data_IF_259127018697
#
_entry.id   IF_259127018697
#
_cell.length_a   1.000
_cell.length_b   1.000
_cell.length_c   1.000
_cell.angle_alpha   90.00
_cell.angle_beta   90.00
_cell.angle_gamma   90.00
#
_symmetry.space_group_name_H-M   'P 1'
#
loop_
_entity.id
_entity.type
_entity.pdbx_description
1 polymer ?
#
# COMPACT_ATOMS: atom_id res chain seq x y z
N UNK A 1 -19.01 7.15 72.45
CA UNK A 1 -19.69 7.53 71.63
C UNK A 1 -20.12 6.83 70.38
N UNK A 2 -21.17 5.73 70.54
CA UNK A 2 -21.86 5.13 68.90
C UNK A 2 -22.47 5.35 68.16
N UNK A 3 -22.04 5.66 66.54
CA UNK A 3 -22.42 5.80 65.47
C UNK A 3 -22.78 4.39 64.64
N UNK A 4 -24.33 4.27 64.86
CA UNK A 4 -25.48 3.04 63.98
C UNK A 4 -24.56 4.11 62.83
N UNK A 5 -24.31 2.83 61.48
CA UNK A 5 -24.41 2.91 60.30
C UNK A 5 -25.80 1.80 59.69
N UNK A 6 -27.27 2.92 59.05
CA UNK A 6 -28.31 1.57 58.13
C UNK A 6 -27.73 1.49 57.13
N UNK A 7 -27.60 -0.47 56.90
CA UNK A 7 -27.99 -1.05 55.68
C UNK A 7 -29.39 -0.51 54.87
N UNK A 8 -28.66 -0.44 53.77
CA UNK A 8 -29.65 0.16 52.32
C UNK A 8 -29.71 -1.18 51.94
N UNK A 9 -31.04 -1.64 51.85
CA UNK A 9 -31.61 -3.32 51.45
C UNK A 9 -31.55 -3.20 49.35
N UNK A 10 -31.36 -3.58 48.53
CA UNK A 10 -31.22 -3.64 47.39
C UNK A 10 -32.09 -4.62 46.40
N UNK A 11 -33.78 -4.22 46.43
CA UNK A 11 -34.44 -4.79 45.77
C UNK A 11 -33.96 -4.98 43.96
N UNK A 12 -33.85 -6.37 43.70
CA UNK A 12 -34.00 -6.86 42.40
C UNK A 12 -34.96 -7.24 41.80
N UNK A 13 -34.80 -6.17 40.32
CA UNK A 13 -35.83 -6.34 39.65
C UNK A 13 -35.32 -7.20 38.49
N UNK A 14 -36.57 -8.05 38.70
CA UNK A 14 -36.90 -8.98 37.71
C UNK A 14 -37.18 -8.49 36.09
N UNK A 15 -36.42 -9.17 35.36
CA UNK A 15 -36.28 -8.59 33.68
C UNK A 15 -37.06 -10.06 32.85
N UNK A 16 -38.44 -9.48 32.39
CA UNK A 16 -38.83 -10.38 30.90
C UNK A 16 -38.08 -11.13 29.85
N UNK A 17 -38.08 -12.24 29.95
CA UNK A 17 -37.86 -12.58 28.50
C UNK A 17 -38.88 -12.46 27.06
N UNK A 18 -38.31 -11.50 26.02
CA UNK A 18 -38.85 -11.40 24.73
C UNK A 18 -38.27 -12.38 24.10
N UNK A 19 -39.82 -13.47 23.67
CA UNK A 19 -38.96 -14.01 22.57
C UNK A 19 -38.90 -13.73 21.74
N UNK A 20 -38.00 -14.08 20.41
CA UNK A 20 -38.10 -13.76 19.16
C UNK A 20 -38.33 -14.50 18.28
N UNK A 21 -39.38 -14.43 17.36
CA UNK A 21 -40.31 -14.92 16.44
C UNK A 21 -39.06 -15.03 15.24
N UNK A 22 -38.79 -16.05 14.48
CA UNK A 22 -37.98 -16.05 13.47
C UNK A 22 -38.96 -16.31 12.00
N UNK A 23 -38.85 -15.45 11.28
CA UNK A 23 -39.77 -15.20 10.31
C UNK A 23 -38.75 -15.92 8.99
N UNK A 24 -38.37 -16.83 8.49
CA UNK A 24 -38.46 -17.24 7.25
C UNK A 24 -38.68 -16.47 5.89
N UNK A 25 -37.85 -15.84 5.28
CA UNK A 25 -38.51 -15.05 3.97
C UNK A 25 -37.78 -16.01 3.25
N UNK A 26 -38.74 -16.50 1.92
CA UNK A 26 -37.85 -17.19 1.06
C UNK A 26 -36.87 -16.71 0.03
N UNK A 27 -36.21 -16.87 -0.33
CA UNK A 27 -34.93 -16.78 -1.47
C UNK A 27 -35.55 -16.71 -2.56
N UNK A 28 -35.60 -15.00 -3.31
CA UNK A 28 -35.54 -14.52 -4.49
C UNK A 28 -34.59 -15.53 -5.59
N UNK A 29 -34.81 -16.24 -6.53
CA UNK A 29 -33.69 -16.25 -7.33
C UNK A 29 -34.30 -15.26 -8.30
N UNK A 30 -32.46 -14.31 -8.87
CA UNK A 30 -32.92 -13.36 -10.10
C UNK A 30 -32.20 -14.24 -11.12
N UNK A 31 -33.03 -13.98 -12.20
CA UNK A 31 -32.57 -14.85 -13.55
C UNK A 31 -30.89 -14.50 -14.17
N UNK A 32 -30.61 -15.29 -14.68
CA UNK A 32 -29.69 -15.75 -15.61
C UNK A 32 -29.01 -14.51 -16.40
N UNK A 33 -29.98 -13.58 -16.81
CA UNK A 33 -29.29 -13.00 -18.15
C UNK A 33 -28.37 -11.54 -17.13
N UNK A 34 -28.23 -11.45 -16.26
CA UNK A 34 -27.22 -10.18 -16.29
C UNK A 34 -25.65 -10.44 -16.44
N UNK A 35 -25.21 -11.35 -16.57
CA UNK A 35 -24.24 -12.08 -16.53
C UNK A 35 -23.56 -12.03 -17.84
N UNK A 36 -23.94 -11.96 -18.76
CA UNK A 36 -23.51 -11.77 -20.01
C UNK A 36 -23.13 -10.38 -20.74
N UNK A 37 -23.40 -9.43 -19.97
CA UNK A 37 -23.95 -8.21 -20.07
C UNK A 37 -22.19 -7.72 -20.34
N UNK A 38 -21.54 -8.49 -18.78
CA UNK A 38 -19.76 -7.39 -18.54
C UNK A 38 -19.20 -8.18 -19.24
N UNK A 39 -19.07 -9.47 -20.09
CA UNK A 39 -17.94 -9.82 -20.40
C UNK A 39 -17.71 -9.25 -22.32
N UNK A 40 -18.81 -8.77 -22.62
CA UNK A 40 -18.89 -7.79 -24.06
C UNK A 40 -18.16 -6.75 -23.85
N UNK A 41 -18.14 -6.03 -22.74
CA UNK A 41 -17.59 -4.17 -22.29
C UNK A 41 -16.06 -4.55 -22.29
N UNK A 42 -15.48 -5.62 -22.35
CA UNK A 42 -14.10 -5.89 -21.86
C UNK A 42 -13.48 -5.88 -23.15
N UNK A 43 -14.09 -6.93 -24.28
CA UNK A 43 -13.62 -7.03 -25.56
C UNK A 43 -13.12 -5.84 -26.42
N UNK A 44 -14.00 -4.35 -26.16
CA UNK A 44 -13.59 -3.41 -27.32
C UNK A 44 -12.98 -2.55 -26.58
N UNK A 45 -11.74 -2.37 -25.72
CA UNK A 45 -10.77 -1.82 -25.36
C UNK A 45 -9.45 -2.40 -25.53
N UNK A 46 -9.23 -3.21 -26.24
CA UNK A 46 -8.40 -3.85 -26.65
C UNK A 46 -7.67 -3.87 -27.75
N UNK A 47 -8.63 -2.92 -28.91
CA UNK A 47 -8.64 -3.01 -30.20
C UNK A 47 -8.12 -1.36 -31.12
N UNK A 48 -8.10 -0.85 -30.66
CA UNK A 48 -8.04 0.91 -30.57
C UNK A 48 -6.31 1.27 -30.84
N UNK A 49 -5.18 -0.10 -30.74
CA UNK A 49 -4.02 0.34 -30.88
C UNK A 49 -2.91 -0.57 -31.84
N UNK A 50 -3.26 -0.63 -33.43
CA UNK A 50 -3.08 -0.60 -34.23
C UNK A 50 -3.12 -0.48 -35.86
N UNK A 51 -3.10 0.81 -35.57
CA UNK A 51 -3.02 0.49 -37.15
C UNK A 51 -1.96 2.16 -37.75
N UNK A 52 -0.58 1.82 -37.96
CA UNK A 52 0.01 2.26 -39.22
C UNK A 52 1.35 1.76 -39.62
N UNK A 53 1.48 0.89 -40.17
CA UNK A 53 2.84 1.01 -41.51
C UNK A 53 2.88 -0.45 -42.13
N UNK A 54 2.93 -0.39 -44.08
CA UNK A 54 3.33 -0.62 -45.18
C UNK A 54 3.74 -2.00 -45.29
N UNK A 55 2.77 -2.43 -46.48
CA UNK A 55 3.77 -3.19 -47.58
C UNK A 55 5.06 -4.04 -47.88
N UNK A 56 5.44 -4.96 -48.06
CA UNK A 56 5.96 -5.54 -49.39
C UNK A 56 6.06 -7.36 -49.03
N UNK A 57 4.95 -7.89 -50.00
CA UNK A 57 5.50 -9.25 -51.11
C UNK A 57 5.54 -10.49 -49.92
N UNK A 58 4.39 -11.07 -50.89
CA UNK A 58 4.30 -12.93 -51.20
C UNK A 58 5.57 -13.63 -51.39
N UNK A 59 5.47 -14.58 -50.80
CA UNK A 59 5.88 -15.98 -51.04
C UNK A 59 5.21 -17.18 -50.22
N UNK A 60 4.81 -17.96 -51.29
CA UNK A 60 3.74 -19.83 -51.00
C UNK A 60 4.14 -20.30 -50.83
N UNK A 61 3.92 -21.77 -50.01
CA UNK A 61 4.63 -22.73 -48.90
C UNK A 61 4.77 -24.02 -50.35
N UNK A 62 5.13 -24.69 -50.14
CA UNK A 62 4.63 -26.25 -50.57
C UNK A 62 4.84 -27.06 -49.67
N UNK A 63 3.84 -28.03 -50.00
CA UNK A 63 2.84 -28.99 -49.09
C UNK A 63 3.61 -30.34 -48.78
N UNK A 64 2.64 -30.78 -47.56
CA UNK A 64 3.21 -32.20 -46.82
C UNK A 64 3.20 -33.43 -47.84
N UNK A 65 3.99 -34.36 -47.02
CA UNK A 65 3.80 -35.50 -47.17
C UNK A 65 3.76 -36.43 -45.85
N UNK A 66 2.59 -36.81 -45.68
CA UNK A 66 2.64 -37.98 -44.27
C UNK A 66 3.65 -39.58 -44.64
N UNK A 67 4.13 -40.19 -43.97
CA UNK A 67 4.25 -41.76 -44.06
C UNK A 67 4.20 -41.84 -42.57
N UNK A 68 3.52 -43.12 -42.00
CA UNK A 68 3.48 -43.61 -40.58
C UNK A 68 4.32 -45.14 -40.51
N UNK A 69 4.24 -45.33 -39.20
CA UNK A 69 4.21 -46.11 -38.74
C UNK A 69 5.02 -46.60 -37.70
N UNK A 70 4.68 -47.13 -36.21
CA UNK A 70 4.49 -47.80 -35.03
C UNK A 70 6.33 -48.25 -34.40
N UNK A 71 5.82 -48.04 -33.22
CA UNK A 71 6.39 -48.86 -32.32
C UNK A 71 6.92 -48.76 -31.10
N UNK A 72 6.12 -48.83 -29.67
CA UNK A 72 7.17 -48.98 -28.13
C UNK A 72 7.49 -47.85 -27.40
N UNK A 73 7.25 -47.72 -26.79
CA UNK A 73 7.64 -46.99 -25.49
C UNK A 73 8.73 -46.90 -24.97
N UNK A 74 8.72 -45.42 -24.38
CA UNK A 74 10.33 -44.78 -23.63
C UNK A 74 10.08 -44.25 -22.36
N UNK A 75 10.13 -44.54 -20.99
CA UNK A 75 10.06 -43.67 -19.98
C UNK A 75 10.67 -42.04 -19.98
N UNK A 76 9.97 -40.91 -19.92
CA UNK A 76 10.60 -40.16 -19.57
C UNK A 76 11.84 -39.56 -18.96
N UNK A 77 12.49 -39.20 -19.74
CA UNK A 77 14.02 -38.92 -19.16
C UNK A 77 13.48 -37.55 -18.44
N UNK A 78 13.94 -37.07 -17.32
CA UNK A 78 13.99 -35.86 -16.65
C UNK A 78 15.04 -35.00 -17.56
N UNK A 79 14.69 -33.87 -17.81
CA UNK A 79 15.91 -33.32 -18.84
C UNK A 79 16.25 -32.45 -17.50
N UNK A 80 17.81 -33.05 -17.25
CA UNK A 80 18.66 -32.29 -16.15
C UNK A 80 19.46 -31.35 -16.49
N UNK A 81 18.84 -29.75 -17.13
CA UNK A 81 19.72 -28.66 -17.08
C UNK A 81 20.56 -28.63 -16.88
N UNK A 82 21.64 -28.32 -18.14
CA UNK A 82 22.89 -28.26 -18.07
C UNK A 82 23.54 -27.21 -16.93
N UNK A 83 24.30 -27.80 -16.07
CA UNK A 83 25.11 -27.33 -14.99
C UNK A 83 25.53 -25.70 -15.29
N UNK A 84 26.01 -25.50 -16.66
CA UNK A 84 26.38 -24.23 -17.20
C UNK A 84 25.31 -23.15 -17.16
N UNK A 85 24.32 -23.77 -17.68
CA UNK A 85 22.55 -22.53 -17.87
C UNK A 85 22.41 -22.19 -16.74
N UNK A 86 22.79 -23.02 -15.58
CA UNK A 86 22.14 -22.54 -14.30
C UNK A 86 23.02 -21.79 -13.88
N UNK A 87 24.62 -21.81 -13.75
CA UNK A 87 25.57 -20.72 -13.37
C UNK A 87 25.15 -19.58 -14.38
N UNK A 88 25.27 -19.73 -15.27
CA UNK A 88 24.68 -18.67 -15.94
C UNK A 88 23.68 -17.47 -15.39
N UNK A 89 22.51 -18.06 -15.05
CA UNK A 89 21.49 -17.42 -14.85
C UNK A 89 21.40 -16.97 -13.44
N UNK A 90 22.46 -17.87 -12.29
CA UNK A 90 22.46 -16.99 -11.13
C UNK A 90 23.33 -16.24 -11.24
N UNK A 91 24.60 -16.13 -12.37
CA UNK A 91 25.43 -14.53 -12.42
C UNK A 91 24.80 -14.01 -13.15
N UNK A 92 23.86 -13.76 -14.19
CA UNK A 92 23.21 -12.61 -14.76
C UNK A 92 22.32 -12.20 -13.39
N UNK A 93 21.74 -13.10 -12.45
CA UNK A 93 20.86 -12.39 -11.49
C UNK A 93 21.60 -11.80 -10.38
N UNK A 94 22.65 -12.31 -9.68
CA UNK A 94 23.81 -11.66 -8.96
C UNK A 94 24.10 -10.02 -9.41
N UNK A 95 24.21 -10.21 -10.68
CA UNK A 95 25.24 -9.14 -11.55
C UNK A 95 23.97 -7.95 -11.24
N UNK A 96 22.57 -8.19 -11.69
CA UNK A 96 21.29 -8.02 -11.76
C UNK A 96 21.20 -6.77 -10.06
N UNK A 97 21.21 -7.48 -9.41
CA UNK A 97 20.97 -7.37 -8.35
C UNK A 97 22.11 -6.54 -7.38
N UNK A 98 23.22 -6.68 -8.05
CA UNK A 98 24.36 -5.43 -7.62
C UNK A 98 24.13 -4.70 -8.70
N UNK A 99 23.71 -4.39 -9.32
CA UNK A 99 23.11 -3.31 -10.09
C UNK A 99 21.64 -2.34 -10.10
N UNK A 100 21.21 -2.96 -9.29
CA UNK A 100 19.84 -2.61 -8.75
C UNK A 100 20.85 -1.84 -7.19
N UNK A 101 21.39 -2.53 -6.36
CA UNK A 101 21.79 -2.10 -5.07
C UNK A 101 22.70 -1.15 -5.39
N UNK A 102 23.64 -0.73 -6.42
CA UNK A 102 24.50 -0.12 -6.50
C UNK A 102 23.13 1.79 -7.03
N UNK A 103 22.92 1.37 -7.86
CA UNK A 103 21.14 2.14 -8.61
C UNK A 103 20.95 3.43 -7.11
N UNK A 104 20.30 2.07 -6.13
CA UNK A 104 19.46 2.36 -5.03
C UNK A 104 20.75 3.30 -4.25
N UNK A 105 21.90 3.18 -3.92
CA UNK A 105 22.86 3.69 -3.23
C UNK A 105 23.47 4.90 -4.31
N UNK A 106 23.22 5.29 -5.49
CA UNK A 106 23.65 6.70 -6.09
C UNK A 106 22.45 7.27 -6.06
N UNK A 107 20.78 6.61 -6.04
CA UNK A 107 19.69 7.51 -5.53
C UNK A 107 19.59 8.61 -4.54
N UNK A 108 20.16 7.81 -3.53
CA UNK A 108 20.43 8.49 -1.85
C UNK A 108 22.00 9.16 -2.14
N UNK A 109 22.75 8.91 -2.58
CA UNK A 109 24.24 10.01 -2.54
C UNK A 109 24.02 11.60 -3.18
N UNK A 110 22.89 11.33 -4.01
CA UNK A 110 23.03 12.97 -4.72
C UNK A 110 22.02 13.55 -3.70
N UNK A 111 21.31 13.44 -2.87
CA UNK A 111 20.49 14.24 -2.45
C UNK A 111 20.16 13.52 -0.98
N UNK A 112 20.38 14.02 0.38
CA UNK A 112 20.12 13.01 1.18
C UNK A 112 18.69 14.12 1.98
N UNK A 113 17.78 12.44 1.99
CA UNK A 113 16.20 12.93 2.53
C UNK A 113 16.37 13.01 3.49
N UNK A 114 16.03 14.44 3.79
CA UNK A 114 15.90 14.69 5.53
C UNK A 114 14.75 15.11 5.63
N UNK A 115 14.47 14.81 6.85
CA UNK A 115 13.41 14.83 7.68
C UNK A 115 12.56 16.89 7.11
N UNK A 116 11.58 16.93 7.39
CA UNK A 116 11.08 18.35 7.65
C UNK A 116 11.66 19.11 9.03
N UNK A 117 12.23 19.86 8.71
CA UNK A 117 12.74 20.80 9.74
C UNK A 117 11.43 21.14 10.75
N UNK A 118 11.77 20.91 11.93
CA UNK A 118 10.92 20.84 13.19
C UNK A 118 10.32 19.37 13.35
N UNK A 119 10.76 18.10 12.62
CA UNK A 119 10.08 17.68 13.16
C UNK A 119 8.64 16.87 12.45
N UNK A 120 8.47 15.75 11.50
CA UNK A 120 7.05 15.21 11.17
C UNK A 120 6.49 15.27 12.88
N UNK A 121 5.48 15.74 13.35
CA UNK A 121 4.33 15.33 14.22
C UNK A 121 4.51 14.01 14.23
N UNK A 122 4.73 13.90 15.80
CA UNK A 122 4.47 12.14 15.79
C UNK A 122 3.51 11.40 14.88
N UNK A 123 3.64 10.55 14.60
CA UNK A 123 2.47 9.60 13.25
C UNK A 123 1.37 8.68 14.36
N UNK A 124 1.52 9.00 15.75
CA UNK A 124 0.70 8.19 16.62
C UNK A 124 1.78 6.76 16.84
N UNK A 125 0.91 6.38 17.45
CA UNK A 125 1.40 4.79 17.87
C UNK A 125 0.59 3.78 17.03
N UNK A 126 1.54 2.37 17.04
CA UNK A 126 1.21 1.68 16.23
C UNK A 126 0.76 0.09 17.66
N UNK A 127 0.14 0.07 17.97
CA UNK A 127 -0.13 -0.96 18.80
C UNK A 127 0.26 -2.41 18.72
N UNK A 128 -0.88 -2.39 18.04
CA UNK A 128 -1.27 -3.67 17.25
C UNK A 128 0.64 -4.22 16.32
N UNK A 129 0.94 -3.56 15.86
CA UNK A 129 2.41 -4.10 15.17
C UNK A 129 3.03 -4.20 16.22
N UNK A 130 3.59 -3.31 17.72
CA UNK A 130 4.29 -3.46 18.25
C UNK A 130 3.97 -5.08 19.12
N UNK A 131 2.83 -4.90 19.30
CA UNK A 131 2.47 -6.12 19.83
C UNK A 131 3.11 -7.40 19.12
N UNK A 132 2.61 -7.65 18.35
CA UNK A 132 3.29 -8.41 17.14
C UNK A 132 4.49 -8.93 16.67
N UNK A 133 5.31 -7.49 16.66
CA UNK A 133 6.86 -7.82 17.02
C UNK A 133 7.66 -7.99 17.98
N UNK A 134 7.02 -7.71 19.20
CA UNK A 134 7.59 -7.83 20.84
C UNK A 134 7.09 -9.77 20.93
N UNK A 135 6.23 -9.97 20.43
CA UNK A 135 5.69 -11.53 20.32
C UNK A 135 6.67 -12.50 19.37
N UNK A 136 7.16 -11.87 18.33
CA UNK A 136 8.06 -12.70 17.20
C UNK A 136 6.95 -13.44 16.21
N UNK A 137 5.67 -12.74 16.35
CA UNK A 137 5.11 -13.23 15.54
C UNK A 137 4.82 -12.59 13.41
N UNK A 138 4.55 -13.00 13.18
CA UNK A 138 4.44 -12.57 11.45
C UNK A 138 3.39 -11.36 11.43
N UNK A 139 4.09 -10.32 10.51
CA UNK A 139 3.31 -9.22 10.77
C UNK A 139 3.05 -8.80 8.90
N UNK A 140 1.69 -8.05 8.63
CA UNK A 140 1.08 -8.42 7.42
C UNK A 140 0.81 -6.46 7.30
N UNK A 141 1.64 -6.11 6.47
CA UNK A 141 1.36 -4.87 5.90
C UNK A 141 0.69 -4.35 4.38
N UNK A 142 0.17 -3.78 4.67
CA UNK A 142 -0.87 -3.57 3.32
C UNK A 142 -0.87 -2.04 3.08
N UNK A 143 -0.46 -2.00 1.87
CA UNK A 143 -0.02 -0.70 1.00
C UNK A 143 -1.39 -0.20 0.53
N UNK A 144 -2.09 0.67 0.80
CA UNK A 144 -3.75 0.39 0.04
C UNK A 144 -3.26 2.08 -0.90
N UNK A 145 -4.44 2.18 -2.20
CA UNK A 145 -4.39 3.39 -2.38
C UNK A 145 -3.90 3.25 -4.29
N UNK A 146 -3.62 4.51 -4.57
CA UNK A 146 -3.60 4.67 -6.15
C UNK A 146 -2.33 4.34 -6.57
N UNK A 147 -2.44 5.23 -7.99
CA UNK A 147 -0.93 5.12 -8.34
C UNK A 147 -0.01 5.52 -7.90
N UNK A 148 0.54 6.23 -7.18
CA UNK A 148 1.55 6.23 -6.25
C UNK A 148 1.66 4.71 -5.45
N UNK A 149 1.13 4.33 -5.35
CA UNK A 149 1.22 3.16 -4.38
C UNK A 149 1.18 2.22 -5.56
N UNK A 150 0.57 1.72 -6.71
CA UNK A 150 1.29 1.29 -7.45
C UNK A 150 2.85 1.12 -8.16
N UNK A 151 3.38 2.49 -7.65
CA UNK A 151 4.42 2.99 -8.11
C UNK A 151 4.73 3.42 -9.79
N UNK A 152 3.76 4.48 -10.12
CA UNK A 152 3.75 4.78 -11.30
C UNK A 152 4.60 6.27 -11.45
N UNK A 153 5.99 5.97 -12.52
CA UNK A 153 7.22 6.85 -12.88
C UNK A 153 7.93 6.62 -12.13
N UNK A 154 8.32 4.90 -11.23
CA UNK A 154 9.42 3.79 -11.04
C UNK A 154 10.13 3.65 -12.42
N UNK A 155 11.20 3.53 -12.18
CA UNK A 155 12.28 2.42 -12.99
C UNK A 155 12.10 1.07 -13.16
N UNK A 156 11.64 0.78 -12.18
CA UNK A 156 11.78 -0.58 -11.34
C UNK A 156 10.34 -0.92 -10.62
N UNK A 157 9.85 -2.01 -10.49
CA UNK A 157 9.11 -2.34 -9.46
C UNK A 157 9.62 -2.67 -8.00
N UNK A 158 10.84 -2.84 -7.89
CA UNK A 158 12.27 -2.44 -6.52
C UNK A 158 11.53 -1.16 -5.96
N UNK A 159 11.66 -0.25 -6.68
CA UNK A 159 12.26 1.44 -6.56
C UNK A 159 10.37 2.01 -6.28
N UNK A 160 9.32 1.14 -6.12
CA UNK A 160 7.88 1.39 -5.75
C UNK A 160 8.35 1.65 -3.84
N UNK A 161 7.44 2.73 -3.54
CA UNK A 161 7.61 2.77 -1.63
C UNK A 161 7.14 1.24 -0.98
N UNK A 162 6.12 0.17 -1.17
CA UNK A 162 6.22 -0.51 -0.34
C UNK A 162 7.00 -1.58 -0.44
N UNK A 163 7.94 -1.60 -1.21
CA UNK A 163 9.09 -2.82 -1.81
C UNK A 163 10.22 -1.75 -1.01
N UNK A 164 10.34 -0.49 -0.89
CA UNK A 164 11.51 -0.19 -0.36
C UNK A 164 11.02 0.19 1.04
N UNK A 165 10.08 0.13 1.69
CA UNK A 165 9.33 0.03 3.23
C UNK A 165 9.55 -1.33 3.51
N UNK A 166 9.31 -2.38 2.19
CA UNK A 166 9.60 -3.75 3.13
C UNK A 166 11.11 -3.74 3.19
N UNK A 167 12.31 -3.52 2.32
CA UNK A 167 13.30 -3.74 2.28
C UNK A 167 13.94 -2.73 3.70
N UNK A 168 13.69 -1.88 4.48
CA UNK A 168 13.82 -0.71 4.93
C UNK A 168 13.44 -1.66 6.40
N UNK A 169 12.49 -2.08 7.09
CA UNK A 169 11.78 -2.82 7.55
C UNK A 169 12.28 -3.89 7.77
N UNK A 170 12.58 -4.66 6.74
CA UNK A 170 13.44 -6.05 6.83
C UNK A 170 14.82 -5.91 7.60
N UNK A 171 15.53 -4.88 7.01
CA UNK A 171 16.93 -4.12 7.76
C UNK A 171 16.84 -4.12 9.41
N UNK A 172 15.88 -3.31 9.67
CA UNK A 172 15.29 -2.87 11.14
C UNK A 172 15.09 -4.16 11.76
N UNK A 173 14.38 -4.77 11.91
CA UNK A 173 13.82 -6.20 12.23
C UNK A 173 14.13 -7.50 11.67
N UNK A 174 15.68 -7.56 11.40
CA UNK A 174 16.11 -9.28 10.48
C UNK A 174 15.35 -9.88 11.03
N UNK A 175 15.31 -10.28 12.09
CA UNK A 175 14.57 -11.93 12.87
C UNK A 175 12.98 -11.57 12.95
N UNK A 176 12.06 -10.55 12.11
CA UNK A 176 10.84 -10.67 11.67
C UNK A 176 10.33 -10.74 10.85
N UNK A 177 9.63 -11.79 10.92
CA UNK A 177 8.66 -12.10 9.42
C UNK A 177 7.57 -11.00 9.32
N UNK A 178 7.86 -10.06 8.62
CA UNK A 178 7.35 -8.74 7.85
C UNK A 178 6.67 -8.99 6.09
N UNK A 179 5.48 -9.46 6.18
CA UNK A 179 5.29 -9.07 4.86
C UNK A 179 4.87 -7.60 4.26
N UNK A 180 4.73 -6.92 2.87
CA UNK A 180 4.34 -5.96 2.95
C UNK A 180 3.76 -6.06 1.08
N UNK A 181 2.34 -6.01 1.57
CA UNK A 181 1.59 -6.10 -0.20
C UNK A 181 0.73 -4.95 -0.62
N UNK A 182 1.41 -4.45 -1.77
CA UNK A 182 1.05 -3.73 -2.49
C UNK A 182 -0.36 -3.84 -2.89
N UNK A 183 -1.65 -3.05 -2.80
CA UNK A 183 -2.83 -2.65 -3.76
C UNK A 183 -3.01 -1.55 -4.04
N UNK A 184 -2.03 -1.06 -4.20
CA UNK A 184 -1.78 -0.27 -5.60
C UNK A 184 -3.54 -0.14 -6.38
N UNK A 185 -3.99 0.57 -6.83
CA UNK A 185 -4.53 0.62 -7.95
C UNK A 185 -4.96 2.04 -8.85
N UNK A 186 -3.92 2.18 -10.51
CA UNK A 186 -4.19 3.44 -10.76
C UNK A 186 -5.26 4.42 -10.88
N UNK A 187 -5.52 5.56 -10.66
CA UNK A 187 -6.69 6.43 -10.84
C UNK A 187 -7.60 6.32 -9.95
N UNK A 188 -7.83 5.54 -8.87
CA UNK A 188 -8.46 5.40 -7.81
C UNK A 188 -8.93 6.88 -7.04
N UNK A 189 -9.62 7.30 -6.79
CA UNK A 189 -10.23 7.65 -5.27
C UNK A 189 -10.97 6.87 -4.13
N UNK A 190 -11.20 7.84 -3.18
CA UNK A 190 -12.15 7.19 -1.73
C UNK A 190 -13.28 6.22 -2.38
N UNK A 191 -14.04 6.63 -3.30
CA UNK A 191 -15.22 5.73 -3.32
C UNK A 191 -14.80 4.28 -4.61
N UNK A 192 -14.25 4.44 -5.46
CA UNK A 192 -13.50 3.29 -6.01
C UNK A 192 -12.49 2.26 -4.54
N UNK A 193 -11.88 3.16 -3.97
CA UNK A 193 -11.28 2.66 -2.85
C UNK A 193 -11.66 1.24 -1.88
N UNK A 194 -13.26 2.19 -1.24
CA UNK A 194 -14.13 1.73 -0.64
C UNK A 194 -14.71 0.38 -1.02
N UNK A 195 -15.05 0.48 -2.00
CA UNK A 195 -15.63 -0.95 -3.18
C UNK A 195 -14.71 -1.80 -2.99
N UNK A 196 -13.49 -1.55 -3.45
CA UNK A 196 -12.79 -2.80 -3.07
C UNK A 196 -11.88 -3.06 -1.39
N UNK A 197 -11.97 -2.25 -0.46
CA UNK A 197 -11.79 -2.49 0.98
C UNK A 197 -11.99 -3.76 1.64
N UNK A 198 -12.78 -4.54 1.51
CA UNK A 198 -12.99 -5.92 1.65
C UNK A 198 -12.01 -6.85 0.97
N UNK A 199 -12.25 -6.91 -0.05
CA UNK A 199 -11.25 -8.00 -0.89
C UNK A 199 -9.68 -7.61 -0.99
N UNK A 200 -9.57 -6.14 -1.13
CA UNK A 200 -8.16 -5.43 -1.02
C UNK A 200 -7.50 -4.84 0.21
N UNK A 201 -7.91 -5.35 0.98
CA UNK A 201 -7.25 -4.78 2.38
C UNK A 201 -7.87 -6.13 3.69
N UNK A 202 -9.04 -6.18 3.69
CA UNK A 202 -9.53 -6.78 4.60
C UNK A 202 -9.54 -8.15 5.29
N UNK A 203 -9.62 -9.17 4.02
CA UNK A 203 -9.53 -10.49 3.31
C UNK A 203 -8.25 -10.74 3.52
N UNK A 204 -6.77 -9.87 3.93
CA UNK A 204 -5.77 -10.11 3.90
C UNK A 204 -4.99 -10.05 5.49
N UNK A 205 -6.42 -9.55 6.17
CA UNK A 205 -5.79 -9.69 7.52
C UNK A 205 -5.03 -8.93 8.35
N UNK A 206 -4.65 -7.36 7.50
CA UNK A 206 -3.38 -6.64 7.54
C UNK A 206 -3.29 -6.48 9.68
N UNK A 207 -1.88 -6.20 9.58
CA UNK A 207 -1.35 -5.87 11.29
C UNK A 207 -1.55 -4.22 10.77
N UNK A 208 -1.24 -3.84 9.77
CA UNK A 208 -1.09 -2.56 9.34
C UNK A 208 -1.46 -2.00 8.09
N UNK A 209 -2.54 -1.39 7.97
CA UNK A 209 -2.90 -0.42 6.31
C UNK A 209 -2.11 0.94 6.62
N UNK A 210 -1.49 0.93 5.08
CA UNK A 210 -0.98 2.05 4.77
C UNK A 210 -1.78 2.96 3.77
N UNK A 211 -3.05 3.97 3.88
CA UNK A 211 -3.85 4.16 3.28
C UNK A 211 -3.47 5.46 2.25
N UNK A 212 -3.26 4.99 1.32
CA UNK A 212 -2.75 6.38 0.57
C UNK A 212 -3.96 7.32 0.08
N UNK A 213 -5.13 7.97 -0.19
CA UNK A 213 -5.86 8.97 -0.56
C UNK A 213 -5.50 10.15 -0.60
N UNK A 214 -6.95 10.66 -1.90
CA UNK A 214 -7.40 12.12 -1.75
C UNK A 214 -6.85 12.94 -2.93
N UNK A 215 -5.84 12.32 -3.52
CA UNK A 215 -5.02 13.17 -4.56
C UNK A 215 -5.61 13.00 -6.06
N UNK A 216 -6.39 12.19 -6.38
CA UNK A 216 -7.14 11.98 -7.28
C UNK A 216 -8.77 12.76 -7.05
N UNK A 217 -9.09 12.60 -5.94
CA UNK A 217 -10.40 13.76 -5.44
C UNK A 217 -9.90 15.40 -5.90
N UNK A 218 -8.83 15.39 -5.34
CA UNK A 218 -8.33 17.01 -5.80
C UNK A 218 -8.11 17.24 -7.21
N UNK A 219 -7.42 16.72 -7.94
CA UNK A 219 -7.64 16.66 -9.19
C UNK A 219 -8.68 16.28 -9.87
N UNK A 220 -9.59 16.13 -9.75
CA UNK A 220 -10.72 15.81 -10.13
C UNK A 220 -11.70 16.87 -10.01
N UNK A 221 -11.44 17.78 -8.86
CA UNK A 221 -12.06 18.64 -8.30
C UNK A 221 -13.10 18.52 -7.28
N UNK A 222 -13.41 17.12 -6.79
CA UNK A 222 -14.71 16.66 -6.42
C UNK A 222 -14.36 17.10 -5.04
N UNK A 223 -15.67 17.27 -4.27
CA UNK A 223 -15.71 17.59 -2.39
C UNK A 223 -14.97 16.90 -1.58
N UNK A 224 -13.89 17.46 -0.91
CA UNK A 224 -13.17 16.97 -0.11
C UNK A 224 -13.84 16.95 1.17
N UNK A 225 -15.03 17.09 1.67
CA UNK A 225 -15.78 16.78 2.55
C UNK A 225 -16.03 15.35 2.73
N UNK A 226 -16.78 15.10 1.25
CA UNK A 226 -17.53 13.51 1.20
C UNK A 226 -16.40 12.52 1.00
N UNK A 227 -14.68 12.73 0.41
CA UNK A 227 -13.72 11.93 0.43
C UNK A 227 -13.75 11.82 2.14
N UNK A 228 -13.29 12.78 2.86
CA UNK A 228 -13.24 12.97 4.38
C UNK A 228 -14.05 11.53 4.87
N UNK A 229 -15.14 12.01 4.73
CA UNK A 229 -16.54 10.78 5.30
C UNK A 229 -16.49 9.73 4.86
N UNK A 230 -15.64 9.44 3.47
CA UNK A 230 -15.85 7.79 3.04
C UNK A 230 -14.30 7.25 3.97
N UNK A 231 -13.41 8.07 3.91
CA UNK A 231 -11.90 7.33 4.44
C UNK A 231 -12.62 7.37 6.26
N UNK A 232 -13.46 8.29 6.88
CA UNK A 232 -13.75 8.09 8.07
C UNK A 232 -14.56 6.44 8.00
N UNK A 233 -14.96 5.99 7.60
CA UNK A 233 -15.78 5.04 7.04
C UNK A 233 -14.92 4.07 7.23
N UNK A 234 -14.02 4.51 6.27
CA UNK A 234 -13.35 3.24 5.79
C UNK A 234 -11.94 2.82 6.98
N UNK A 235 -12.14 3.92 7.84
CA UNK A 235 -11.02 4.19 9.02
C UNK A 235 -11.73 2.68 10.22
N UNK A 236 -12.75 3.30 10.06
CA UNK A 236 -14.02 2.45 11.53
C UNK A 236 -13.46 0.84 10.83
N UNK A 237 -13.45 0.54 9.90
CA UNK A 237 -14.06 -0.58 9.06
C UNK A 237 -12.53 -1.51 9.38
N UNK A 238 -11.60 -0.62 9.13
CA UNK A 238 -10.09 -1.29 9.24
C UNK A 238 -9.65 -1.47 10.91
N UNK A 239 -9.89 -0.42 11.80
CA UNK A 239 -9.92 -0.49 13.28
C UNK A 239 -10.95 -1.94 13.78
N UNK A 240 -11.93 -2.29 12.95
CA UNK A 240 -12.85 -3.28 13.63
C UNK A 240 -11.96 -4.24 12.85
N UNK A 241 -11.31 -4.52 12.23
CA UNK A 241 -10.55 -5.94 12.11
C UNK A 241 -9.83 -6.00 12.77
N UNK A 242 -8.72 -4.63 13.67
CA UNK A 242 -8.44 -4.63 14.78
C UNK A 242 -6.56 -4.34 14.02
N UNK A 243 -6.70 -3.98 12.88
CA UNK A 243 -5.03 -3.28 12.47
C UNK A 243 -5.52 -1.85 12.93
N UNK A 244 -3.49 -1.67 12.92
CA UNK A 244 -3.08 -0.52 13.05
C UNK A 244 -3.54 0.26 11.51
N UNK A 245 -3.18 1.57 11.56
CA UNK A 245 -3.59 2.31 10.54
C UNK A 245 -2.58 3.60 9.86
N UNK A 246 -2.25 3.90 8.81
CA UNK A 246 -2.01 5.23 8.47
C UNK A 246 -1.83 5.95 7.51
N UNK A 247 -2.70 6.87 7.06
CA UNK A 247 -3.58 7.77 6.22
C UNK A 247 -2.05 8.43 5.64
N UNK A 248 -1.86 8.29 4.34
CA UNK A 248 -0.99 8.78 3.54
C UNK A 248 -1.83 10.23 2.21
N UNK A 249 -1.67 11.38 3.06
CA UNK A 249 -2.69 12.52 1.90
C UNK A 249 -1.71 12.74 0.62
N UNK A 250 -2.11 13.37 -0.33
CA UNK A 250 -1.71 13.90 -1.40
C UNK A 250 -0.31 14.29 -1.34
N UNK A 251 -0.41 14.15 -2.65
CA UNK A 251 1.45 14.58 -2.78
C UNK A 251 1.57 16.41 -3.15
N UNK A 252 2.90 16.15 -2.76
CA UNK A 252 2.84 17.72 -3.57
C UNK A 252 3.48 17.96 -4.55
N UNK A 253 2.91 18.21 -6.00
CA UNK A 253 3.08 17.83 -7.84
C UNK A 253 3.04 19.21 -7.67
N UNK A 254 3.20 20.02 -9.36
CA UNK A 254 2.51 20.80 -10.34
C UNK A 254 1.06 20.61 -10.56
N UNK A 255 0.70 19.79 -10.81
CA UNK A 255 -0.99 19.39 -11.23
C UNK A 255 -1.32 19.52 -9.29
N UNK A 256 -0.89 19.28 -8.60
CA UNK A 256 -2.20 19.11 -7.08
C UNK A 256 -1.69 20.97 -6.71
N UNK A 257 -0.45 21.41 -7.04
CA UNK A 257 -0.51 22.62 -6.20
C UNK A 257 -1.51 23.73 -7.27
N UNK A 258 -1.58 23.43 -8.38
CA UNK A 258 -2.53 24.14 -9.43
C UNK A 258 -4.16 23.75 -9.05
N UNK A 259 -4.49 23.15 -7.89
CA UNK A 259 -5.30 22.89 -7.32
C UNK A 259 -5.39 23.64 -5.77
N UNK A 260 -4.60 24.57 -5.25
CA UNK A 260 -4.00 24.74 -4.07
C UNK A 260 -5.20 25.11 -3.23
N UNK A 261 -6.20 25.63 -3.57
CA UNK A 261 -7.74 25.32 -2.32
C UNK A 261 -8.02 24.16 -2.13
N UNK A 262 -8.12 23.35 -3.10
CA UNK A 262 -8.98 21.55 -3.00
C UNK A 262 -7.87 21.02 -2.36
N UNK A 263 -6.59 21.03 -2.71
CA UNK A 263 -5.50 20.31 -1.96
C UNK A 263 -5.16 20.95 -0.82
N UNK A 264 -5.37 21.79 -0.27
CA UNK A 264 -5.06 22.15 1.40
C UNK A 264 -6.57 21.82 1.89
N UNK A 265 -7.76 22.59 1.48
CA UNK A 265 -8.65 21.69 2.13
C UNK A 265 -8.57 19.78 2.28
N UNK A 266 -8.47 19.17 1.23
CA UNK A 266 -8.03 17.83 1.38
C UNK A 266 -7.24 17.50 2.23
N UNK A 267 -5.99 18.14 2.56
CA UNK A 267 -4.84 17.63 3.42
C UNK A 267 -5.20 18.16 4.90
N UNK A 268 -5.64 19.27 5.09
CA UNK A 268 -6.34 19.54 6.51
C UNK A 268 -7.25 18.81 7.01
N UNK A 269 -8.47 18.08 5.98
CA UNK A 269 -9.71 17.51 6.05
C UNK A 269 -8.95 16.04 6.48
N UNK A 270 -7.89 15.04 5.96
CA UNK A 270 -7.88 13.73 6.55
C UNK A 270 -7.08 13.70 7.64
N UNK A 271 -6.24 14.93 7.75
CA UNK A 271 -5.43 15.00 9.03
C UNK A 271 -5.95 15.63 9.90
N UNK A 272 -7.21 15.81 10.05
CA UNK A 272 -8.24 16.06 10.68
C UNK A 272 -9.28 14.74 11.63
N UNK A 273 -9.34 14.18 10.38
CA UNK A 273 -10.04 12.49 10.55
C UNK A 273 -8.85 11.96 11.02
N UNK A 274 -7.71 11.96 10.99
CA UNK A 274 -6.53 10.91 11.18
C UNK A 274 -6.46 11.36 12.81
N UNK A 275 -6.77 12.19 13.13
CA UNK A 275 -6.73 12.95 14.67
C UNK A 275 -7.92 12.51 15.89
N UNK A 276 -9.32 12.67 14.92
CA UNK A 276 -10.38 12.40 15.10
C UNK A 276 -10.59 10.65 15.73
N UNK A 277 -9.84 10.04 14.84
CA UNK A 277 -10.04 8.55 15.11
C UNK A 277 -8.71 7.80 15.62
N UNK A 278 -7.61 8.62 16.24
CA UNK A 278 -6.70 8.47 17.06
C UNK A 278 -5.62 7.31 15.70
N UNK A 279 -6.16 7.75 14.70
CA UNK A 279 -4.95 6.87 13.67
C UNK A 279 -3.83 8.06 13.44
N UNK A 280 -2.53 6.82 12.53
CA UNK A 280 -1.79 7.71 11.94
C UNK A 280 -1.74 8.33 10.47
N UNK A 281 -0.81 9.49 10.58
CA UNK A 281 -1.29 10.31 9.15
C UNK A 281 0.19 10.54 9.18
N UNK A 282 0.74 10.45 7.73
CA UNK A 282 1.84 10.74 7.29
C UNK A 282 1.91 11.98 6.68
N UNK A 283 2.28 13.42 6.64
CA UNK A 283 2.21 14.81 6.30
C UNK A 283 3.22 14.76 4.95
N UNK A 284 2.52 13.83 3.90
CA UNK A 284 3.45 13.88 2.35
C UNK A 284 3.15 15.09 1.96
N UNK A 285 2.59 15.38 1.82
CA UNK A 285 2.11 16.95 1.24
C UNK A 285 3.46 18.01 1.96
N UNK A 286 3.42 18.03 2.89
CA UNK A 286 3.70 18.87 3.95
C UNK A 286 5.25 18.58 3.94
N UNK A 287 6.01 16.88 3.76
CA UNK A 287 6.76 17.03 3.91
C UNK A 287 7.58 17.17 2.22
N UNK A 288 6.98 16.87 1.42
CA UNK A 288 7.30 17.19 -0.62
C UNK A 288 7.61 18.64 -0.60
N UNK A 289 6.54 19.49 -0.02
CA UNK A 289 6.69 21.05 -0.16
C UNK A 289 8.10 21.58 0.94
N UNK A 290 8.22 20.78 1.55
CA UNK A 290 9.57 21.46 2.69
C UNK A 290 10.58 20.85 1.67
N UNK A 291 10.90 19.68 0.99
CA UNK A 291 11.91 19.44 -0.13
C UNK A 291 12.22 20.36 -1.01
N UNK A 292 11.01 20.91 -1.44
CA UNK A 292 10.98 22.06 -2.57
C UNK A 292 11.23 23.73 -1.85
N UNK A 293 10.29 23.88 -1.25
CA UNK A 293 10.60 25.26 -0.82
C UNK A 293 11.67 25.59 0.51
N UNK A 294 12.03 25.01 1.23
CA UNK A 294 13.14 24.91 2.51
C UNK A 294 13.94 24.38 2.05
N UNK A 295 14.44 23.20 1.50
CA UNK A 295 16.02 22.52 0.95
C UNK A 295 15.66 22.89 -0.34
N UNK A 296 15.27 23.44 -0.84
CA UNK A 296 16.08 24.30 -2.95
C UNK A 296 16.01 22.84 -3.10
N UNK A 297 15.14 21.71 -3.12
CA UNK A 297 15.21 20.74 -4.12
C UNK A 297 14.49 20.76 -5.58
N UNK A 298 15.20 20.65 -6.09
CA UNK A 298 14.10 21.38 -7.66
C UNK A 298 13.02 20.11 -7.57
N UNK A 299 11.81 20.37 -8.25
CA UNK A 299 10.82 19.29 -8.69
C UNK A 299 11.18 17.96 -9.26
N UNK A 300 11.64 18.67 -10.55
CA UNK A 300 12.19 17.37 -11.47
C UNK A 300 13.13 16.03 -10.55
N UNK A 301 13.65 16.61 -9.25
CA UNK A 301 14.45 15.29 -8.75
C UNK A 301 13.34 14.67 -8.22
N UNK A 302 12.43 15.10 -7.88
CA UNK A 302 11.26 14.16 -6.98
C UNK A 302 9.70 13.68 -7.79
N UNK A 303 9.41 14.53 -8.95
CA UNK A 303 8.56 14.37 -9.91
C UNK A 303 8.73 14.31 -11.45
N UNK A 304 8.63 13.17 -11.86
CA UNK A 304 8.60 13.27 -13.23
C UNK A 304 7.97 13.93 -13.87
N UNK A 305 7.99 14.16 -15.28
CA UNK A 305 8.03 15.14 -16.09
C UNK A 305 6.11 15.09 -16.70
N UNK A 306 5.02 14.70 -16.34
CA UNK A 306 3.74 14.14 -16.30
C UNK A 306 3.56 15.32 -15.30
N UNK A 307 4.53 15.87 -14.31
CA UNK A 307 4.01 16.76 -13.14
C UNK A 307 3.30 16.74 -12.12
N UNK A 308 2.90 14.77 -11.72
CA UNK A 308 2.12 14.05 -10.94
C UNK A 308 3.19 13.21 -10.14
N UNK A 309 3.07 12.25 -10.84
CA UNK A 309 4.15 11.10 -10.21
C UNK A 309 5.73 11.38 -9.48
N UNK A 310 6.14 10.83 -8.55
CA UNK A 310 6.98 10.42 -8.80
C UNK A 310 8.48 10.36 -8.96
N UNK A 311 9.67 10.49 -8.84
CA UNK A 311 10.55 9.79 -9.79
C UNK A 311 11.23 8.56 -8.49
N UNK A 312 12.14 7.54 -8.81
CA UNK A 312 12.81 6.88 -7.93
C UNK A 312 13.21 7.43 -6.74
N UNK A 313 13.72 8.46 -6.68
CA UNK A 313 14.38 9.54 -5.66
C UNK A 313 13.12 9.86 -5.15
N UNK A 314 12.33 10.52 -5.30
CA UNK A 314 10.88 10.76 -4.82
C UNK A 314 10.54 9.96 -3.98
N UNK A 315 10.34 8.76 -4.50
CA UNK A 315 9.75 7.14 -3.92
C UNK A 315 10.27 7.05 -2.57
N UNK A 316 11.95 6.66 -3.14
CA UNK A 316 12.97 6.29 -2.05
C UNK A 316 12.94 7.21 -1.03
N UNK A 317 12.96 8.74 -1.15
CA UNK A 317 12.58 9.49 -0.15
C UNK A 317 10.88 9.30 1.10
N UNK A 318 10.03 9.21 0.00
CA UNK A 318 9.01 9.40 0.77
C UNK A 318 9.16 7.95 1.83
N UNK A 319 9.34 6.57 1.00
CA UNK A 319 9.05 5.41 1.83
C UNK A 319 10.49 5.04 3.12
N UNK A 320 11.56 6.00 2.72
CA UNK A 320 12.39 6.26 4.24
C UNK A 320 12.21 6.84 4.90
N UNK A 321 11.25 8.09 4.95
CA UNK A 321 10.30 8.77 6.06
C UNK A 321 9.39 8.36 6.81
N UNK A 322 8.65 7.66 5.80
CA UNK A 322 7.77 6.56 6.20
C UNK A 322 8.08 5.60 7.11
N UNK A 323 8.57 4.88 6.51
CA UNK A 323 9.34 3.97 7.58
C UNK A 323 10.01 4.13 8.59
N UNK A 324 10.89 5.21 8.62
CA UNK A 324 11.39 5.97 10.37
C UNK A 324 10.47 6.15 10.72
N UNK A 325 9.21 6.97 10.61
CA UNK A 325 8.00 7.27 11.40
C UNK A 325 7.43 6.08 12.11
N UNK A 326 6.89 4.84 11.35
CA UNK A 326 6.40 3.98 11.45
C UNK A 326 7.60 3.32 12.55
N UNK A 327 8.96 2.53 12.35
CA UNK A 327 9.72 2.49 13.28
C UNK A 327 9.41 3.20 14.43
N UNK A 328 9.34 4.35 14.41
CA UNK A 328 9.51 5.49 15.87
C UNK A 328 8.22 5.22 16.18
N UNK A 329 7.13 5.18 15.69
CA UNK A 329 5.95 4.60 16.50
C UNK A 329 5.42 3.42 16.87
N UNK A 330 5.96 2.68 16.14
CA UNK A 330 6.40 0.95 17.26
C UNK A 330 7.17 1.29 18.44
N UNK A 331 8.25 1.97 18.50
CA UNK A 331 9.22 2.15 19.70
C UNK A 331 8.24 2.88 20.31
N UNK A 332 7.46 3.57 20.34
CA UNK A 332 6.69 4.79 21.13
C UNK A 332 6.25 3.16 22.36
N UNK A 333 5.72 2.46 22.13
CA UNK A 333 5.07 1.51 23.44
C UNK A 333 5.80 1.16 24.12
N UNK A 334 6.08 1.56 25.57
CA UNK A 334 6.98 0.65 26.25
C UNK A 334 6.13 -0.40 26.77
N UNK A 335 6.30 -1.20 25.90
CA UNK A 335 5.81 -2.82 26.28
C UNK A 335 7.00 -2.72 27.58
N UNK A 336 6.12 -3.70 28.55
CA UNK A 336 6.80 -3.85 29.87
C UNK A 336 7.55 -4.69 30.07
N UNK A 337 8.44 -5.38 28.67
CA UNK A 337 9.55 -6.29 28.74
C UNK A 337 10.46 -5.38 28.40
N UNK A 338 11.83 -5.97 28.57
CA UNK A 338 12.88 -5.16 28.66
C UNK A 338 13.03 -5.48 26.63
N UNK A 339 13.30 -4.40 25.81
CA UNK A 339 13.80 -4.42 24.79
C UNK A 339 15.37 -4.51 25.21
N UNK A 340 16.06 -5.27 24.22
CA UNK A 340 17.32 -5.62 24.68
C UNK A 340 17.89 -4.17 24.32
N UNK A 341 18.55 -3.49 24.72
CA UNK A 341 19.25 -1.93 24.38
C UNK A 341 19.80 -2.04 23.45
N UNK A 342 20.50 -3.13 22.56
CA UNK A 342 20.86 -3.20 21.34
C UNK A 342 19.87 -2.76 19.63
N UNK A 343 19.48 -2.01 19.84
CA UNK A 343 18.54 -1.38 18.53
C UNK A 343 19.62 -0.11 18.76
N UNK A 344 20.78 -0.48 17.96
CA UNK A 344 21.12 0.59 17.54
C UNK A 344 19.90 1.44 16.43
N UNK A 345 19.89 2.64 16.63
CA UNK A 345 18.77 3.30 15.25
C UNK A 345 20.81 3.76 14.51
N UNK A 346 20.84 3.03 13.41
CA UNK A 346 21.39 2.80 12.52
C UNK A 346 21.11 4.24 11.62
N UNK A 347 22.06 5.60 12.02
CA UNK A 347 21.81 6.48 11.46
C UNK A 347 22.81 6.15 10.00
N UNK A 348 22.35 5.91 8.91
CA UNK A 348 23.38 6.62 7.90
C UNK A 348 24.32 7.38 7.78
N UNK A 349 25.48 7.58 8.09
CA UNK A 349 25.65 8.51 7.46
C UNK A 349 26.18 9.45 5.58
#
# INVERSE_FOLDING_TARGET
>A
MSFHCPFRRITALAVPAVAALVLLTPASILPARAQADQAAQQATLSDSAKSDSTKSDSVKPPAAQTTGATGAGNVAAVDQANPSQQKSLTAKAIEKVKEVAKSAGDIFSRVPCLPPKGGAKSMGSLPHVASKLASGEPVVIVAFGSSSTVGYGTTSPEFTYPNRLAAQLHRQYPTADITVINRGQGGEDAPEMMKRLQTAVLDMKPDLVIWQVGTNAVLRNLDPTETAKLVEEGIARIQAAGADLVLVGPQYSPKVTERGESASKMVKLLGKVAELRHVGFFPRFEVMRDWHEKQAIPIENFVISDGLHMTDWGYACFAQLLGDDIIRSVGQIKLGVNVPSNVQTYRPM
#
